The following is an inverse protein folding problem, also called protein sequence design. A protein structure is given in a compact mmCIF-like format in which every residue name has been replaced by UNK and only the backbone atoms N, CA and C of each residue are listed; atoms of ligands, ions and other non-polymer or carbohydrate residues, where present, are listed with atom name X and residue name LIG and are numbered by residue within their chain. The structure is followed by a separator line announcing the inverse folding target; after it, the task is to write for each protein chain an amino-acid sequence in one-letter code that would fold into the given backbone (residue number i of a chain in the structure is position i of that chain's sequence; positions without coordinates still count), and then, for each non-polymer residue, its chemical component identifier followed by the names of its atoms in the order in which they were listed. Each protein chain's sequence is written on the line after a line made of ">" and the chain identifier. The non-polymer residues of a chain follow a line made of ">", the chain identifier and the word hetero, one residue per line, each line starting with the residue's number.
data_IF_208321514484
#
_entry.id   IF_208321514484
#
_cell.length_a   1.000
_cell.length_b   1.000
_cell.length_c   1.000
_cell.angle_alpha   90.00
_cell.angle_beta   90.00
_cell.angle_gamma   90.00
#
_symmetry.space_group_name_H-M   'P 1'
#
loop_
_entity.id
_entity.type
_entity.pdbx_description
1 polymer ?
#
# COMPACT_ATOMS: atom_id res chain seq x y z
N UNK A 1 5.24 21.36 0.32
CA UNK A 1 5.53 20.14 0.77
C UNK A 1 3.97 19.35 0.46
N UNK A 2 3.66 18.33 -0.65
CA UNK A 2 2.80 17.44 -1.01
C UNK A 2 1.88 16.84 -0.18
N UNK A 3 0.62 17.91 0.35
CA UNK A 3 0.00 17.33 1.41
C UNK A 3 -0.91 15.76 1.27
N UNK A 4 -0.34 15.33 0.42
CA UNK A 4 -0.95 13.87 0.24
C UNK A 4 -0.27 12.78 -0.56
N UNK A 5 0.57 12.72 0.52
CA UNK A 5 1.48 11.66 0.76
C UNK A 5 1.31 10.89 2.26
N UNK A 6 0.75 9.51 2.35
CA UNK A 6 0.68 9.03 3.56
C UNK A 6 1.75 7.78 3.37
N UNK A 7 2.31 7.32 4.38
CA UNK A 7 3.27 6.38 4.78
C UNK A 7 2.87 5.66 6.08
N UNK A 8 2.94 3.70 5.29
CA UNK A 8 2.82 2.97 6.47
C UNK A 8 4.20 2.20 6.66
N UNK A 9 4.63 1.61 7.98
CA UNK A 9 5.17 0.70 8.30
C UNK A 9 5.29 0.54 9.70
N UNK A 10 5.82 -0.90 9.94
CA UNK A 10 5.96 -1.40 11.59
C UNK A 10 6.43 -1.11 12.24
N UNK A 11 7.62 -0.46 11.76
CA UNK A 11 8.42 0.82 12.97
C UNK A 11 8.83 1.80 12.85
N UNK A 12 9.48 2.79 13.42
CA UNK A 12 9.01 4.30 13.93
C UNK A 12 10.51 4.68 12.66
N UNK A 13 11.81 3.52 13.02
CA UNK A 13 12.91 3.72 11.93
C UNK A 13 12.81 4.10 10.68
N UNK A 14 11.43 3.17 9.93
CA UNK A 14 11.13 3.61 8.37
C UNK A 14 10.34 4.42 8.60
N UNK A 15 9.25 5.00 9.28
CA UNK A 15 8.41 6.76 9.43
C UNK A 15 8.92 7.85 9.49
N UNK A 16 10.21 7.99 9.99
CA UNK A 16 10.85 9.00 10.64
C UNK A 16 11.40 10.50 9.69
N UNK A 17 11.96 9.46 8.46
CA UNK A 17 12.39 10.14 7.62
C UNK A 17 11.43 10.54 7.02
N UNK A 18 9.66 10.61 6.78
CA UNK A 18 8.73 10.53 6.20
C UNK A 18 7.98 11.44 6.86
N UNK A 19 7.98 11.44 8.21
CA UNK A 19 7.21 12.53 9.22
C UNK A 19 8.15 13.68 9.13
N UNK A 20 9.50 13.70 9.00
CA UNK A 20 10.89 14.86 9.16
C UNK A 20 10.24 15.55 7.99
N UNK A 21 10.09 14.74 6.62
CA UNK A 21 9.79 15.23 5.28
C UNK A 21 8.45 16.28 5.17
N UNK A 22 7.62 15.90 6.04
CA UNK A 22 6.12 16.50 6.66
C UNK A 22 5.21 15.35 5.35
N UNK A 23 4.96 14.27 6.06
CA UNK A 23 4.66 13.54 5.29
C UNK A 23 3.46 12.74 6.43
N UNK A 24 2.50 12.51 6.26
CA UNK A 24 1.14 11.94 7.27
C UNK A 24 2.07 10.48 7.22
N UNK A 25 2.23 9.82 8.67
CA UNK A 25 3.02 8.49 9.07
C UNK A 25 1.88 7.44 10.05
N UNK A 26 1.69 6.48 9.48
CA UNK A 26 0.74 5.61 10.41
C UNK A 26 1.43 4.04 10.81
N UNK A 27 1.52 3.45 11.10
CA UNK A 27 1.47 2.18 11.58
C UNK A 27 0.90 1.13 11.28
N UNK A 28 -0.18 1.37 10.37
CA UNK A 28 -1.32 0.53 10.17
C UNK A 28 -1.64 1.06 8.45
N UNK A 29 -1.59 -0.45 7.57
CA UNK A 29 -1.69 -0.05 6.25
C UNK A 29 -3.21 -0.22 6.34
N UNK A 30 -4.22 -0.53 6.91
CA UNK A 30 -5.76 0.34 6.80
C UNK A 30 -5.79 2.05 6.65
N UNK A 31 -4.99 2.35 7.30
CA UNK A 31 -4.68 3.80 7.74
C UNK A 31 -4.51 4.34 5.95
N UNK A 32 -3.46 3.83 5.51
CA UNK A 32 -3.37 4.22 4.05
C UNK A 32 -4.70 3.77 2.88
N UNK A 33 -4.94 2.75 3.07
CA UNK A 33 -6.29 2.35 2.07
C UNK A 33 -7.53 3.37 2.68
N UNK A 34 -7.57 3.59 4.09
CA UNK A 34 -9.18 4.22 3.90
C UNK A 34 -8.71 5.88 3.29
N UNK A 35 -7.71 6.48 3.25
CA UNK A 35 -7.27 7.98 2.94
C UNK A 35 -6.23 8.43 1.37
N UNK A 36 -6.41 7.09 0.83
CA UNK A 36 -5.34 7.05 -0.43
C UNK A 36 -5.81 6.63 -1.39
N UNK A 37 -6.30 7.00 -2.77
CA UNK A 37 -6.95 6.38 -3.67
C UNK A 37 -5.74 5.72 -4.41
N UNK A 38 -4.66 6.04 -4.93
CA UNK A 38 -3.29 5.55 -5.15
C UNK A 38 -2.49 4.96 -4.18
N UNK A 39 -1.87 3.88 -4.33
CA UNK A 39 -1.42 2.56 -3.05
C UNK A 39 -0.04 2.31 -3.62
N UNK A 40 0.96 2.84 -3.62
CA UNK A 40 1.92 1.79 -3.52
C UNK A 40 2.66 0.38 -2.65
N UNK A 41 2.70 -0.52 -2.91
CA UNK A 41 3.27 -2.01 -2.25
C UNK A 41 4.28 -1.68 -2.57
N UNK A 42 5.21 -1.15 -1.34
CA UNK A 42 6.71 -0.85 -1.45
C UNK A 42 7.49 -1.70 -0.73
N UNK A 43 6.64 -3.31 -0.42
CA UNK A 43 7.08 -3.87 1.21
C UNK A 43 8.49 -5.04 0.10
N UNK A 44 8.86 -5.95 0.80
CA UNK A 44 9.48 -7.21 0.30
C UNK A 44 8.52 -7.99 -0.37
N UNK A 45 8.88 -8.53 -1.42
CA UNK A 45 8.05 -9.64 -2.25
C UNK A 45 7.44 -10.71 -1.27
N UNK A 46 8.23 -11.36 -0.67
CA UNK A 46 7.84 -12.13 0.04
C UNK A 46 6.94 -11.55 1.21
N UNK A 47 6.49 -10.25 1.62
CA UNK A 47 5.58 -9.85 2.86
C UNK A 47 4.33 -9.13 1.83
N UNK A 48 4.17 -8.75 0.37
CA UNK A 48 3.21 -9.03 -0.24
C UNK A 48 1.81 -9.47 0.23
N UNK A 49 1.95 -10.91 -0.01
CA UNK A 49 0.47 -11.70 0.17
C UNK A 49 0.41 -11.46 1.51
N UNK A 50 0.97 -10.96 2.71
CA UNK A 50 0.39 -10.76 3.96
C UNK A 50 -0.36 -9.18 4.08
N UNK A 51 0.21 -8.68 3.29
CA UNK A 51 0.07 -7.17 2.99
C UNK A 51 -1.62 -7.05 2.42
N UNK A 52 -1.82 -7.99 1.38
CA UNK A 52 -3.18 -7.98 0.32
C UNK A 52 -4.16 -8.65 0.98
N UNK A 53 -3.85 -9.78 1.58
CA UNK A 53 -4.44 -10.19 2.88
C UNK A 53 -5.55 -9.32 3.99
N UNK A 54 -4.25 -8.42 4.34
CA UNK A 54 -4.89 -7.25 5.61
C UNK A 54 -5.20 -6.15 4.82
N UNK A 55 -5.25 -5.83 3.78
CA UNK A 55 -6.00 -4.40 3.74
C UNK A 55 -7.20 -4.96 2.09
N UNK A 56 -7.36 -5.96 1.79
CA UNK A 56 -8.32 -6.71 1.11
C UNK A 56 -9.70 -6.48 1.55
N UNK A 57 -10.14 -6.58 2.75
CA UNK A 57 -11.56 -5.35 3.14
C UNK A 57 -11.79 -4.33 2.88
N UNK A 58 -10.72 -3.60 2.43
CA UNK A 58 -11.00 -1.92 1.99
C UNK A 58 -11.09 -1.79 1.17
N UNK A 59 -10.33 -2.77 0.06
CA UNK A 59 -10.14 -1.94 -1.52
C UNK A 59 -11.44 -2.39 -1.60
N UNK A 60 -11.46 -0.66 -2.86
CA UNK A 60 -12.36 -0.75 -3.28
C UNK A 60 -12.18 -0.81 -5.18
N UNK A 61 -12.63 -0.64 -6.03
CA UNK A 61 -12.68 0.09 -7.62
C UNK A 61 -12.47 1.43 -7.98
N UNK A 62 -12.01 2.28 -6.50
CA UNK A 62 -11.82 3.77 -5.94
C UNK A 62 -10.03 3.65 -6.30
N UNK A 63 -9.85 2.44 -5.94
CA UNK A 63 -8.15 2.46 -5.84
C UNK A 63 -7.60 1.66 -7.01
N UNK A 64 -6.10 2.44 -6.68
CA UNK A 64 -5.47 1.94 -7.95
C UNK A 64 -4.12 1.27 -7.32
N UNK A 65 -3.84 0.44 -6.47
CA UNK A 65 -2.49 -0.53 -6.75
C UNK A 65 -1.82 -0.49 -7.28
N UNK A 66 -0.75 -0.01 -6.79
CA UNK A 66 0.87 -0.55 -8.15
C UNK A 66 1.86 -1.22 -6.97
N UNK A 67 2.03 -2.42 -7.38
CA UNK A 67 3.18 -3.48 -6.91
C UNK A 67 4.58 -2.62 -7.69
N UNK A 68 5.61 -2.83 -6.38
CA UNK A 68 7.05 -1.75 -6.84
C UNK A 68 7.89 -3.24 -6.48
N UNK A 69 7.20 -4.43 -5.95
CA UNK A 69 7.87 -5.75 -5.90
C UNK A 69 8.35 -6.58 -6.66
N UNK A 70 10.16 -6.43 -7.03
CA UNK A 70 10.45 -7.45 -8.25
C UNK A 70 9.84 -9.17 -8.11
N UNK A 71 9.63 -9.73 -9.01
CA UNK A 71 8.82 -10.96 -8.95
C UNK A 71 6.89 -11.26 -8.34
N UNK A 72 6.65 -9.80 -7.91
CA UNK A 72 5.17 -9.87 -7.65
C UNK A 72 4.27 -9.77 -8.92
N UNK A 73 3.63 -10.79 -9.45
CA UNK A 73 3.26 -10.89 -10.82
C UNK A 73 1.74 -10.10 -10.50
N UNK A 74 1.13 -9.29 -11.52
CA UNK A 74 -0.25 -9.28 -11.75
C UNK A 74 -1.00 -9.99 -11.07
N UNK A 75 -0.98 -11.39 -11.94
CA UNK A 75 -2.01 -12.35 -11.67
C UNK A 75 -1.96 -12.56 -10.01
N UNK A 76 -0.73 -12.46 -9.19
CA UNK A 76 -1.17 -12.49 -7.95
C UNK A 76 -1.55 -11.35 -6.98
N UNK A 77 -1.83 -9.86 -7.46
CA UNK A 77 -2.69 -9.33 -6.76
C UNK A 77 -3.77 -9.18 -7.40
N UNK A 78 -3.91 -9.78 -8.76
CA UNK A 78 -5.45 -10.32 -9.32
C UNK A 78 -6.70 -11.08 -8.03
N UNK A 79 -5.38 -12.35 -7.66
CA UNK A 79 -6.13 -13.37 -7.08
C UNK A 79 -6.02 -13.42 -5.38
N UNK A 80 -5.42 -11.69 -5.03
CA UNK A 80 -5.40 -11.26 -3.67
C UNK A 80 -6.46 -10.40 -3.66
N UNK A 81 -7.45 -9.29 -4.61
CA UNK A 81 -7.93 -8.45 -4.29
C UNK A 81 -9.50 -8.28 -4.65
N UNK A 82 -10.31 -7.44 -4.54
CA UNK A 82 -11.36 -7.93 -4.87
C UNK A 82 -11.61 -7.18 -6.75
N UNK A 83 -12.59 -8.28 -7.34
CA UNK A 83 -12.80 -8.21 -8.81
C UNK A 83 -13.03 -6.63 -8.91
N UNK A 84 -12.44 -6.09 -9.54
CA UNK A 84 -12.54 -4.39 -10.18
C UNK A 84 -11.27 -3.37 -10.07
N UNK A 85 -10.70 -4.12 -8.88
CA UNK A 85 -9.76 -2.80 -8.05
C UNK A 85 -8.74 -2.74 -9.75
N UNK A 86 -8.47 -1.56 -9.96
CA UNK A 86 -7.67 -0.73 -10.52
C UNK A 86 -5.78 -1.51 -10.56
N UNK A 87 -4.75 -2.20 -11.30
CA UNK A 87 -4.02 -2.80 -11.16
C UNK A 87 -2.80 -2.78 -12.03
N UNK A 88 -1.52 -2.14 -10.81
CA UNK A 88 -0.58 -2.01 -12.02
C UNK A 88 0.68 -2.86 -11.10
N UNK A 89 1.77 -3.54 -12.52
CA UNK A 89 2.89 -4.00 -11.63
C UNK A 89 4.13 -3.44 -12.44
#
# INVERSE_FOLDING_TARGET
>A
MPPNVMVSAPTDGNLEKFKARGCCTSHYNLSVISNCQVVFLATKPHIIPSVLKEIYPQVTAEHLIISMAAGVTLETLEKNLPLGARLSA
#
